data_IF_697117116156
#
_entry.id   IF_697117116156
#
_cell.length_a   1.000
_cell.length_b   1.000
_cell.length_c   1.000
_cell.angle_alpha   90.00
_cell.angle_beta   90.00
_cell.angle_gamma   90.00
#
_symmetry.space_group_name_H-M   'P 1'
#
loop_
_entity.id
_entity.type
_entity.pdbx_description
1 polymer ?
#
# COMPACT_ATOMS: atom_id res chain seq x y z
N UNK A 1 -3.45 -23.24 -22.32
CA UNK A 1 -3.52 -22.08 -21.08
C UNK A 1 -1.94 -21.86 -20.42
N UNK A 2 -1.18 -20.68 -20.80
CA UNK A 2 0.06 -20.59 -20.79
C UNK A 2 0.04 -20.02 -18.89
N UNK A 3 0.47 -21.00 -18.05
CA UNK A 3 0.95 -20.44 -16.60
C UNK A 3 1.80 -18.92 -16.43
N UNK A 4 1.67 -17.80 -16.10
CA UNK A 4 2.91 -16.75 -16.06
C UNK A 4 3.52 -16.77 -14.36
N UNK A 5 4.44 -16.97 -14.60
CA UNK A 5 5.14 -17.25 -13.03
C UNK A 5 5.83 -15.57 -12.88
N UNK A 6 4.69 -14.52 -12.82
CA UNK A 6 5.11 -13.34 -12.54
C UNK A 6 4.69 -12.99 -11.40
N UNK A 7 5.52 -12.43 -10.04
CA UNK A 7 4.61 -11.02 -9.03
C UNK A 7 4.25 -10.52 -9.67
N UNK A 8 2.84 -9.67 -8.25
CA UNK A 8 2.80 -8.28 -8.99
C UNK A 8 3.63 -7.33 -9.52
N UNK A 9 4.37 -7.21 -9.12
CA UNK A 9 5.53 -6.27 -9.49
C UNK A 9 5.93 -6.33 -10.50
N UNK A 10 6.41 -7.29 -10.70
CA UNK A 10 6.76 -7.76 -11.91
C UNK A 10 5.61 -8.08 -13.21
N UNK A 11 4.19 -7.50 -12.63
CA UNK A 11 2.81 -7.43 -13.42
C UNK A 11 2.96 -6.53 -14.07
N UNK A 12 3.40 -4.98 -12.94
CA UNK A 12 3.11 -4.01 -13.41
C UNK A 12 4.24 -3.19 -13.99
N UNK A 13 5.67 -3.70 -13.93
CA UNK A 13 6.56 -3.68 -14.85
C UNK A 13 6.34 -3.73 -16.19
N UNK A 14 6.56 -5.15 -16.69
CA UNK A 14 5.27 -5.04 -17.77
C UNK A 14 4.18 -4.52 -18.33
N UNK A 15 3.40 -4.41 -17.95
CA UNK A 15 2.84 -3.24 -18.59
C UNK A 15 2.76 -2.04 -18.50
N UNK A 16 3.52 -1.13 -17.97
CA UNK A 16 4.60 0.17 -17.55
C UNK A 16 5.48 -0.07 -18.88
N UNK A 17 6.34 -1.11 -19.30
CA UNK A 17 7.03 -1.16 -20.50
C UNK A 17 6.47 -1.38 -21.77
N UNK A 18 5.12 -2.08 -21.53
CA UNK A 18 4.68 -2.39 -23.12
C UNK A 18 3.42 -1.55 -23.21
N UNK A 19 2.88 -0.79 -22.16
CA UNK A 19 1.55 0.29 -22.46
C UNK A 19 1.81 1.43 -22.07
N UNK A 20 3.16 2.04 -22.09
CA UNK A 20 3.45 2.96 -21.20
C UNK A 20 2.36 3.90 -20.97
N UNK A 21 1.66 4.22 -21.88
CA UNK A 21 1.19 6.25 -22.18
C UNK A 21 -0.33 5.56 -21.76
N UNK A 22 -0.80 4.22 -21.98
CA UNK A 22 -2.05 3.61 -21.53
C UNK A 22 -2.62 3.99 -20.29
N UNK A 23 -4.09 4.67 -19.80
CA UNK A 23 -4.35 5.21 -18.82
C UNK A 23 -4.82 3.37 -17.87
N UNK A 24 -4.56 3.75 -17.14
CA UNK A 24 -4.32 2.03 -15.88
C UNK A 24 -4.98 2.91 -14.76
N UNK A 25 -5.17 3.87 -14.12
CA UNK A 25 -6.09 4.08 -12.45
C UNK A 25 -6.62 5.48 -13.45
N UNK A 26 -8.50 5.53 -12.95
CA UNK A 26 -9.05 6.93 -13.20
C UNK A 26 -9.30 7.07 -11.56
N UNK A 27 -9.28 7.80 -11.44
CA UNK A 27 -10.15 8.62 -9.77
C UNK A 27 -11.13 9.50 -10.40
N UNK A 28 -12.25 9.56 -10.71
CA UNK A 28 -12.97 10.42 -11.77
C UNK A 28 -13.74 11.23 -10.42
N UNK A 29 -13.93 11.36 -9.08
CA UNK A 29 -13.87 11.80 -8.08
C UNK A 29 -12.95 12.98 -7.46
N UNK A 30 -12.49 12.61 -7.93
CA UNK A 30 -10.65 13.52 -8.16
C UNK A 30 -10.11 14.11 -8.82
N UNK A 31 -10.58 14.03 -10.13
CA UNK A 31 -9.92 14.10 -11.56
C UNK A 31 -8.21 14.12 -11.23
N UNK A 32 -8.06 12.43 -10.94
CA UNK A 32 -6.98 12.26 -11.04
C UNK A 32 -6.75 11.04 -11.94
N UNK A 33 -5.69 10.72 -12.66
CA UNK A 33 -5.36 9.50 -13.64
C UNK A 33 -3.84 9.26 -13.80
N UNK A 34 -3.45 8.24 -13.87
CA UNK A 34 -2.35 7.45 -14.11
C UNK A 34 -2.17 6.80 -15.21
N UNK A 35 -1.22 6.57 -15.89
CA UNK A 35 -0.77 5.96 -16.98
C UNK A 35 0.43 4.69 -16.43
N UNK A 36 0.22 3.39 -16.79
CA UNK A 36 1.03 2.53 -16.60
C UNK A 36 2.10 3.24 -15.89
N UNK A 37 2.94 3.91 -17.24
CA UNK A 37 4.50 4.47 -16.77
C UNK A 37 4.43 5.30 -15.83
N UNK A 38 3.50 6.32 -15.07
CA UNK A 38 3.32 7.06 -14.09
C UNK A 38 2.98 6.74 -12.48
N UNK A 39 2.28 5.12 -13.11
CA UNK A 39 2.01 4.56 -11.64
C UNK A 39 3.10 3.45 -11.56
N UNK A 40 3.41 3.49 -12.21
CA UNK A 40 4.77 2.45 -12.35
C UNK A 40 5.96 3.20 -11.12
N UNK A 41 6.22 4.37 -11.58
CA UNK A 41 7.19 5.37 -11.39
C UNK A 41 6.71 5.86 -9.93
N UNK A 42 5.32 6.16 -9.43
CA UNK A 42 5.08 6.37 -8.38
C UNK A 42 5.49 4.79 -7.75
N UNK A 43 5.63 3.82 -7.93
CA UNK A 43 5.63 2.73 -6.92
C UNK A 43 7.15 2.79 -6.38
N UNK A 44 7.29 2.81 -8.00
CA UNK A 44 8.95 2.66 -7.41
C UNK A 44 9.44 3.65 -6.07
N UNK A 45 9.06 5.38 -6.53
CA UNK A 45 8.96 5.99 -5.25
C UNK A 45 9.01 5.81 -4.29
N UNK A 46 7.74 4.93 -3.67
CA UNK A 46 6.92 4.56 -2.68
C UNK A 46 7.84 3.23 -2.00
N UNK A 47 8.30 2.63 -3.11
CA UNK A 47 9.05 1.35 -2.38
C UNK A 47 10.41 1.73 -1.97
N UNK A 48 11.20 3.06 -2.68
CA UNK A 48 11.99 3.31 -2.34
C UNK A 48 12.04 4.18 -0.70
N UNK A 49 11.12 4.57 -0.51
CA UNK A 49 10.40 5.20 0.38
C UNK A 49 10.23 4.36 1.43
N UNK A 50 9.77 2.86 1.55
CA UNK A 50 9.22 1.85 2.39
C UNK A 50 10.90 1.51 2.70
N UNK A 51 11.80 0.87 1.35
CA UNK A 51 13.08 0.84 2.31
C UNK A 51 13.52 1.20 3.13
N UNK A 52 13.98 3.10 2.77
CA UNK A 52 14.71 4.05 3.63
C UNK A 52 14.24 3.97 5.23
N UNK A 53 12.63 3.79 5.31
CA UNK A 53 12.35 3.43 6.85
C UNK A 53 12.40 1.74 7.28
N UNK A 54 13.14 1.29 6.85
CA UNK A 54 13.46 -0.25 7.25
C UNK A 54 12.20 -1.22 6.70
N UNK A 55 11.31 -0.78 6.20
CA UNK A 55 9.95 -2.06 5.74
C UNK A 55 11.31 -2.87 4.71
N UNK A 56 11.36 -4.33 4.59
CA UNK A 56 12.18 -4.80 4.16
C UNK A 56 11.71 -6.26 3.59
N UNK A 57 12.14 -7.77 2.90
CA UNK A 57 11.57 -8.15 2.33
C UNK A 57 10.88 -9.58 3.86
N UNK A 58 9.90 -9.71 3.80
CA UNK A 58 8.84 -10.17 5.34
C UNK A 58 8.34 -9.66 5.95
N UNK A 59 8.71 -8.41 5.69
CA UNK A 59 8.28 -7.09 6.69
C UNK A 59 6.85 -7.48 6.32
N UNK A 60 6.06 -7.53 7.93
CA UNK A 60 4.62 -7.08 7.87
C UNK A 60 4.17 -5.36 8.30
N UNK A 61 3.60 -5.43 6.62
CA UNK A 61 3.17 -3.96 6.84
C UNK A 61 1.74 -3.60 6.66
N UNK A 62 1.03 -3.10 8.17
CA UNK A 62 -0.21 -2.43 7.96
C UNK A 62 -0.91 -1.40 7.37
N UNK A 63 -2.01 -1.86 6.79
CA UNK A 63 -2.80 -0.62 5.94
C UNK A 63 -4.03 -0.60 6.01
N UNK A 64 -4.45 0.80 6.99
CA UNK A 64 -5.52 1.63 7.28
C UNK A 64 -5.67 2.49 6.64
N UNK A 65 -6.42 2.55 5.71
CA UNK A 65 -6.74 3.44 4.46
C UNK A 65 -8.22 2.90 3.75
N UNK A 66 -8.74 4.10 3.18
CA UNK A 66 -10.04 4.07 2.42
C UNK A 66 -9.49 3.54 0.93
N UNK A 67 -10.28 3.77 -0.46
CA UNK A 67 -10.06 3.47 -1.39
C UNK A 67 -9.26 5.44 -2.27
N UNK A 68 -8.25 5.05 -1.69
CA UNK A 68 -7.61 6.33 -1.89
C UNK A 68 -6.32 5.67 -2.78
N UNK A 69 -5.98 7.01 -3.94
CA UNK A 69 -4.46 6.28 -4.52
C UNK A 69 -3.56 5.81 -4.04
N UNK A 70 -3.14 6.04 -2.93
CA UNK A 70 -1.77 5.77 -2.08
C UNK A 70 -1.88 4.42 -1.35
N UNK A 71 -3.36 3.39 -2.18
CA UNK A 71 -3.67 2.25 -1.08
C UNK A 71 -2.67 1.54 -2.53
N UNK A 72 -3.22 1.69 -3.31
CA UNK A 72 -2.61 0.82 -4.48
C UNK A 72 -0.98 1.03 -4.62
N UNK A 73 -0.87 2.57 -4.83
CA UNK A 73 0.47 2.24 -4.33
C UNK A 73 1.31 1.74 -3.45
N UNK A 74 0.97 1.96 -2.61
CA UNK A 74 1.39 0.90 -1.21
C UNK A 74 1.44 -0.64 -1.60
N UNK A 75 0.26 -1.30 -1.80
CA UNK A 75 0.12 -2.27 -2.00
C UNK A 75 1.52 -3.09 -3.58
N UNK A 76 1.64 -2.31 -4.22
CA UNK A 76 2.54 -2.54 -5.31
C UNK A 76 3.54 -2.58 -5.03
N UNK A 77 4.29 -1.75 -4.35
CA UNK A 77 5.29 -1.07 -3.30
C UNK A 77 5.78 -2.03 -2.52
N UNK A 78 5.16 -2.21 -1.59
CA UNK A 78 5.33 -3.57 -0.93
C UNK A 78 5.51 -4.71 -1.76
N UNK A 79 5.15 -5.15 -2.36
CA UNK A 79 4.57 -6.63 -3.27
C UNK A 79 6.57 -6.40 -4.55
N UNK A 80 6.76 -5.17 -4.26
CA UNK A 80 8.14 -4.93 -5.29
C UNK A 80 9.11 -5.34 -4.04
N UNK A 81 9.10 -4.96 -2.68
CA UNK A 81 10.39 -5.22 -2.07
C UNK A 81 10.12 -6.62 -1.79
N UNK A 82 9.15 -7.36 -1.19
CA UNK A 82 8.75 -8.60 -0.97
C UNK A 82 8.07 -8.34 1.02
N UNK A 83 7.41 -7.15 1.29
CA UNK A 83 6.89 -6.64 2.16
C UNK A 83 5.47 -7.68 2.38
N UNK A 84 5.33 -8.03 3.19
CA UNK A 84 3.21 -8.72 3.48
C UNK A 84 2.97 -7.47 4.10
N UNK A 85 1.77 -7.04 2.96
CA UNK A 85 0.77 -6.56 3.43
C UNK A 85 -0.32 -6.61 3.88
N UNK A 86 -0.74 -6.24 4.75
CA UNK A 86 -1.80 -6.61 6.25
C UNK A 86 -2.98 -5.62 6.02
N UNK A 87 -4.18 -5.62 5.44
CA UNK A 87 -5.13 -4.80 5.10
C UNK A 87 -6.06 -5.05 6.49
N UNK A 88 -6.57 -4.00 6.69
CA UNK A 88 -6.85 -3.20 7.95
C UNK A 88 -8.39 -3.02 7.95
N UNK A 89 -9.76 -3.11 8.36
CA UNK A 89 -10.88 -2.81 7.89
C UNK A 89 -10.72 -1.52 8.42
N UNK A 90 -11.30 -0.54 7.83
CA UNK A 90 -11.62 1.06 8.15
C UNK A 90 -12.51 0.66 9.66
N UNK A 91 -13.83 0.25 9.87
CA UNK A 91 -14.79 0.03 10.93
C UNK A 91 -13.76 -0.09 12.15
N UNK A 92 -12.91 -1.13 12.25
CA UNK A 92 -12.29 -1.68 13.37
C UNK A 92 -12.10 -0.63 14.29
N UNK A 93 -12.61 -0.67 15.54
CA UNK A 93 -11.84 0.07 16.89
C UNK A 93 -11.05 -0.41 17.12
N UNK A 94 -10.53 0.88 18.21
CA UNK A 94 -8.88 0.07 19.20
C UNK A 94 -8.87 -1.19 19.18
N UNK A 95 -10.31 -1.92 19.77
CA UNK A 95 -9.78 -3.34 21.13
C UNK A 95 -9.15 -4.15 19.75
N UNK A 96 -10.16 -3.77 18.20
CA UNK A 96 -10.10 -4.77 17.24
C UNK A 96 -8.47 -4.65 16.72
N UNK A 97 -8.71 -3.62 16.27
CA UNK A 97 -7.00 -2.86 15.57
C UNK A 97 -5.75 -3.20 16.82
N UNK A 98 -6.16 -2.95 18.33
CA UNK A 98 -4.74 -3.81 18.82
C UNK A 98 -4.65 -5.37 18.73
N UNK A 99 -5.64 -6.27 19.10
CA UNK A 99 -5.67 -7.51 18.18
C UNK A 99 -4.91 -8.31 17.31
N UNK A 100 -5.64 -7.28 16.05
CA UNK A 100 -5.11 -7.38 14.30
C UNK A 100 -3.52 -6.80 15.07
N UNK A 101 -3.25 -6.02 14.90
CA UNK A 101 -1.57 -5.37 14.93
C UNK A 101 -0.61 -6.48 15.86
N UNK A 102 -1.15 -7.05 17.11
CA UNK A 102 -0.42 -8.46 17.73
C UNK A 102 -0.67 -9.52 16.70
N UNK A 103 -1.86 -10.01 16.44
CA UNK A 103 -1.80 -11.55 15.97
C UNK A 103 -1.15 -11.40 14.51
N UNK A 104 -0.92 -10.07 13.80
CA UNK A 104 -0.54 -10.30 12.47
C UNK A 104 1.04 -9.83 12.66
N UNK A 105 1.38 -9.88 14.06
CA UNK A 105 3.32 -9.14 13.41
C UNK A 105 3.33 -7.81 13.04
N UNK A 106 2.55 -6.77 13.37
CA UNK A 106 2.67 -5.51 12.60
C UNK A 106 3.28 -4.49 13.20
N UNK A 107 3.94 -4.04 12.43
CA UNK A 107 5.31 -3.06 13.36
C UNK A 107 5.21 -2.07 12.90
N UNK A 108 4.62 -1.67 11.66
CA UNK A 108 4.88 -0.35 10.88
C UNK A 108 3.15 -0.23 10.34
N UNK A 109 2.72 0.89 10.24
CA UNK A 109 1.39 1.08 10.06
C UNK A 109 1.37 2.22 8.81
N UNK A 110 0.89 1.60 7.57
CA UNK A 110 0.63 3.37 6.67
C UNK A 110 -1.29 3.72 7.12
N UNK A 111 -1.54 4.79 7.04
CA UNK A 111 -2.74 5.55 7.84
C UNK A 111 -3.15 6.49 6.62
N UNK A 112 -4.29 6.54 6.18
CA UNK A 112 -4.65 7.83 5.43
C UNK A 112 -6.05 8.90 6.51
N UNK A 113 -5.47 9.84 6.87
CA UNK A 113 -6.32 10.85 7.23
C UNK A 113 -7.58 10.90 6.78
N UNK A 114 -8.47 11.17 7.86
CA UNK A 114 -10.46 11.48 8.06
C UNK A 114 -10.79 10.25 6.99
N UNK A 115 -11.59 9.56 7.20
CA UNK A 115 -12.37 8.92 6.41
C UNK A 115 -13.98 9.13 7.33
N UNK A 116 -14.09 9.11 8.20
CA UNK A 116 -15.18 9.84 8.56
C UNK A 116 -15.16 10.64 9.78
N UNK A 117 -16.37 11.30 10.09
CA UNK A 117 -16.81 12.58 10.97
C UNK A 117 -15.99 12.63 12.55
N UNK A 118 -14.38 12.04 12.80
CA UNK A 118 -14.05 11.36 13.53
C UNK A 118 -12.45 11.32 13.42
N UNK A 119 -11.92 12.56 13.48
CA UNK A 119 -10.40 12.40 13.56
C UNK A 119 -9.52 11.15 14.05
N UNK A 120 -9.46 10.31 13.35
CA UNK A 120 -8.48 8.99 13.94
C UNK A 120 -7.56 9.65 14.90
N UNK A 121 -7.66 10.45 16.01
CA UNK A 121 -5.99 10.78 17.02
C UNK A 121 -5.38 9.52 16.90
N UNK A 122 -5.07 8.56 16.22
CA UNK A 122 -3.85 7.61 16.24
C UNK A 122 -2.82 7.99 17.33
N UNK A 123 -3.11 8.12 17.97
CA UNK A 123 -1.65 8.39 19.16
C UNK A 123 -0.34 7.25 18.24
N UNK A 124 0.69 8.57 17.54
CA UNK A 124 1.83 7.60 16.87
C UNK A 124 2.23 6.03 17.63
N UNK A 125 2.02 5.24 16.88
CA UNK A 125 2.64 3.59 17.60
C UNK A 125 3.64 3.91 17.98
N UNK A 126 3.95 3.63 19.28
CA UNK A 126 5.58 3.78 19.77
C UNK A 126 6.20 2.42 19.41
N UNK A 127 7.15 2.49 18.24
CA UNK A 127 8.02 1.65 17.58
C UNK A 127 8.60 1.08 19.50
N UNK A 128 7.93 -0.14 19.96
CA UNK A 128 8.54 -0.58 21.25
C UNK A 128 9.83 -0.97 20.78
N UNK A 129 11.04 -0.49 20.85
CA UNK A 129 11.89 -0.91 21.14
C UNK A 129 12.04 -2.30 21.97
#
# INVERSE_FOLDING_TARGET
>A
MELHNRTLGQWLEHWAENTPDKEYIVYSDRDLRFTWSEFNKRVDDMAKGMLAIGITHGTHVGVWATNVPDWLTFLYAGAKIGAVLVTINTNYKQSELEYLVENADIHTMCITDGVFDGSYEIGRASCRE
#
